data_IF_675006501405
#
_entry.id   IF_675006501405
#
_cell.length_a   1.000
_cell.length_b   1.000
_cell.length_c   1.000
_cell.angle_alpha   90.00
_cell.angle_beta   90.00
_cell.angle_gamma   90.00
#
_symmetry.space_group_name_H-M   'P 1'
#
loop_
_entity.id
_entity.type
_entity.pdbx_description
1 polymer ?
#
# COMPACT_ATOMS: atom_id res chain seq x y z
N UNK A 1 10.80 -29.55 -64.79
CA UNK A 1 12.17 -29.38 -63.98
C UNK A 1 12.79 -28.09 -64.05
N UNK A 2 12.60 -27.52 -63.04
CA UNK A 2 13.41 -27.97 -61.44
C UNK A 2 12.70 -26.96 -60.18
N UNK A 3 12.21 -27.44 -59.46
CA UNK A 3 11.39 -27.07 -57.80
C UNK A 3 12.95 -26.54 -57.27
N UNK A 4 12.73 -24.97 -56.85
CA UNK A 4 13.84 -24.28 -55.65
C UNK A 4 12.45 -24.40 -54.72
N UNK A 5 13.39 -25.14 -53.38
CA UNK A 5 12.77 -24.89 -52.45
C UNK A 5 12.04 -23.63 -51.53
N UNK A 6 10.35 -23.63 -51.53
CA UNK A 6 9.83 -22.58 -50.43
C UNK A 6 10.75 -23.26 -49.26
N UNK A 7 11.57 -22.37 -48.25
CA UNK A 7 12.40 -22.77 -47.23
C UNK A 7 11.29 -22.12 -46.07
N UNK A 8 10.17 -23.03 -45.45
CA UNK A 8 9.62 -22.66 -44.69
C UNK A 8 10.32 -22.57 -43.24
N UNK A 9 10.05 -21.05 -42.69
CA UNK A 9 10.86 -20.36 -41.58
C UNK A 9 9.94 -20.60 -40.94
N UNK A 10 10.18 -21.86 -40.27
CA UNK A 10 9.21 -22.27 -38.84
C UNK A 10 9.53 -20.85 -37.83
N UNK A 11 9.26 -20.10 -37.16
CA UNK A 11 9.31 -19.32 -35.86
C UNK A 11 9.09 -19.81 -34.33
N UNK A 12 9.59 -20.81 -33.98
CA UNK A 12 9.86 -21.12 -32.84
C UNK A 12 10.22 -19.88 -31.40
N UNK A 13 9.50 -18.71 -31.35
CA UNK A 13 9.79 -17.83 -30.27
C UNK A 13 9.58 -17.95 -29.02
N UNK A 14 10.89 -17.41 -27.93
CA UNK A 14 10.20 -18.05 -26.65
C UNK A 14 9.09 -17.22 -25.55
N UNK A 15 8.74 -16.04 -26.35
CA UNK A 15 7.73 -15.26 -25.97
C UNK A 15 7.37 -14.51 -27.31
N UNK A 16 5.68 -14.44 -27.33
CA UNK A 16 5.16 -14.34 -28.28
C UNK A 16 4.49 -12.18 -27.94
N UNK A 17 5.46 -11.24 -28.41
CA UNK A 17 5.30 -10.01 -28.06
C UNK A 17 4.08 -9.13 -29.14
N UNK A 18 3.76 -8.40 -28.64
CA UNK A 18 2.54 -7.42 -29.96
C UNK A 18 3.50 -6.97 -31.15
N UNK A 19 4.75 -6.60 -30.91
CA UNK A 19 5.34 -6.40 -32.08
C UNK A 19 5.88 -7.45 -32.95
N UNK A 20 5.59 -8.48 -32.32
CA UNK A 20 6.10 -9.83 -33.15
C UNK A 20 4.90 -9.57 -34.09
N UNK A 21 3.84 -9.88 -33.33
CA UNK A 21 2.43 -9.94 -33.89
C UNK A 21 2.21 -9.22 -35.10
N UNK A 22 2.22 -7.35 -34.90
CA UNK A 22 2.55 -6.63 -35.96
C UNK A 22 3.35 -6.74 -36.98
N UNK A 23 4.45 -7.29 -36.79
CA UNK A 23 5.46 -7.82 -38.37
C UNK A 23 4.94 -8.87 -38.72
N UNK A 24 4.45 -9.55 -38.24
CA UNK A 24 3.70 -10.85 -39.24
C UNK A 24 2.69 -10.48 -39.65
N UNK A 25 1.59 -9.32 -39.32
CA UNK A 25 0.57 -9.14 -39.70
C UNK A 25 0.55 -8.76 -41.18
N UNK A 26 1.95 -8.45 -41.93
CA UNK A 26 1.78 -7.72 -43.12
C UNK A 26 2.69 -8.69 -43.72
N UNK A 27 3.59 -9.69 -43.43
CA UNK A 27 3.99 -10.95 -44.21
C UNK A 27 3.00 -11.81 -45.11
N UNK A 28 3.01 -11.68 -46.33
CA UNK A 28 2.27 -12.79 -47.06
C UNK A 28 2.60 -14.42 -47.05
N UNK A 29 1.91 -14.90 -46.23
CA UNK A 29 2.35 -16.29 -45.92
C UNK A 29 1.14 -17.01 -46.99
N UNK A 30 1.98 -18.43 -47.42
CA UNK A 30 0.90 -19.21 -47.88
C UNK A 30 0.88 -20.29 -47.25
N UNK A 31 -0.92 -20.50 -46.86
CA UNK A 31 -1.36 -21.27 -45.76
C UNK A 31 -1.05 -23.19 -46.18
N UNK A 32 -0.12 -23.21 -45.14
CA UNK A 32 0.02 -25.31 -45.36
C UNK A 32 -1.15 -25.72 -45.06
N UNK A 33 -1.90 -26.12 -46.24
CA UNK A 33 -2.92 -27.22 -46.31
C UNK A 33 -3.90 -27.55 -45.30
N UNK A 34 -4.80 -26.99 -45.55
CA UNK A 34 -6.62 -27.25 -45.39
C UNK A 34 -6.90 -27.27 -43.70
N UNK A 35 -6.01 -26.86 -42.70
CA UNK A 35 -6.62 -27.43 -41.58
C UNK A 35 -7.01 -26.03 -40.68
N UNK A 36 -6.34 -25.02 -40.69
CA UNK A 36 -6.62 -23.76 -39.87
C UNK A 36 -7.31 -22.81 -40.78
N UNK A 37 -8.72 -22.89 -40.81
CA UNK A 37 -9.31 -22.09 -40.57
C UNK A 37 -9.09 -21.09 -39.02
N UNK A 38 -8.19 -19.99 -39.26
CA UNK A 38 -7.82 -19.09 -38.28
C UNK A 38 -9.35 -18.47 -38.39
N UNK A 39 -10.12 -18.27 -36.86
CA UNK A 39 -11.12 -17.47 -36.79
C UNK A 39 -10.97 -15.99 -36.86
N UNK A 40 -11.80 -15.56 -37.92
CA UNK A 40 -11.68 -14.02 -37.55
C UNK A 40 -11.74 -13.35 -36.36
N UNK A 41 -10.02 -12.98 -36.20
CA UNK A 41 -10.24 -12.50 -34.87
C UNK A 41 -10.77 -10.88 -35.49
N UNK A 42 -11.80 -10.69 -34.76
CA UNK A 42 -12.03 -9.26 -34.54
C UNK A 42 -11.59 -8.66 -33.10
N UNK A 43 -10.54 -7.89 -33.41
CA UNK A 43 -10.52 -7.03 -32.08
C UNK A 43 -11.11 -6.10 -31.70
N UNK A 44 -11.08 -5.92 -31.48
CA UNK A 44 -12.75 -5.36 -30.67
C UNK A 44 -12.02 -3.60 -30.61
N UNK A 45 -13.01 -2.65 -31.25
CA UNK A 45 -12.62 -1.31 -31.55
C UNK A 45 -11.54 -0.53 -30.29
N UNK A 46 -11.95 -0.86 -28.99
CA UNK A 46 -10.96 -0.37 -28.05
C UNK A 46 -9.57 -0.83 -27.82
N UNK A 47 -9.22 -1.37 -29.01
CA UNK A 47 -8.01 -1.98 -28.81
C UNK A 47 -7.20 -1.45 -29.90
N UNK A 48 -7.62 -0.87 -30.73
CA UNK A 48 -7.52 -0.54 -32.23
C UNK A 48 -6.64 1.05 -31.94
N UNK A 49 -6.91 1.66 -30.59
CA UNK A 49 -6.55 3.24 -30.38
C UNK A 49 -4.86 2.50 -29.30
N UNK A 50 -3.94 2.45 -29.94
CA UNK A 50 -2.98 2.61 -29.59
C UNK A 50 -3.00 4.20 -29.49
N UNK A 51 -4.01 4.49 -27.75
CA UNK A 51 -3.41 5.36 -27.07
C UNK A 51 -1.72 5.76 -27.15
N UNK A 52 -1.39 6.76 -27.64
CA UNK A 52 -0.05 7.52 -27.41
C UNK A 52 -0.23 7.54 -25.75
N UNK A 53 0.73 6.33 -25.30
CA UNK A 53 1.24 6.61 -23.83
C UNK A 53 1.35 7.96 -23.06
N UNK A 54 1.00 8.60 -23.05
CA UNK A 54 1.69 10.20 -22.40
C UNK A 54 3.01 10.41 -21.53
N UNK A 55 3.66 10.92 -21.70
CA UNK A 55 5.17 11.09 -21.02
C UNK A 55 4.86 10.76 -19.51
N UNK A 56 3.95 11.17 -19.64
CA UNK A 56 3.38 11.25 -17.66
C UNK A 56 3.44 9.36 -17.69
N UNK A 57 2.53 9.11 -18.17
CA UNK A 57 2.17 7.25 -17.94
C UNK A 57 3.77 6.43 -18.19
N UNK A 58 4.39 7.11 -18.95
CA UNK A 58 5.94 6.53 -19.52
C UNK A 58 6.12 6.57 -18.38
N UNK A 59 6.91 7.91 -17.62
CA UNK A 59 7.42 8.16 -15.80
C UNK A 59 7.31 6.72 -14.91
N UNK A 60 5.33 6.95 -14.90
CA UNK A 60 4.95 5.83 -13.87
C UNK A 60 5.39 4.32 -14.14
N UNK A 61 5.15 3.84 -15.39
CA UNK A 61 5.63 2.99 -16.06
C UNK A 61 7.24 2.63 -15.41
N UNK A 62 8.10 3.93 -15.74
CA UNK A 62 9.30 3.25 -15.78
C UNK A 62 9.98 3.47 -13.97
N UNK A 63 9.43 3.67 -13.11
CA UNK A 63 8.90 3.81 -11.65
C UNK A 63 8.82 2.56 -11.34
N UNK A 64 7.22 2.12 -11.73
CA UNK A 64 6.84 0.79 -11.24
C UNK A 64 7.68 -0.18 -11.54
N UNK A 65 8.71 -0.17 -13.19
CA UNK A 65 9.20 -1.28 -13.52
C UNK A 65 10.58 -1.55 -12.56
N UNK A 66 11.22 -0.18 -11.94
CA UNK A 66 12.63 -0.39 -10.75
C UNK A 66 11.73 -1.12 -9.87
N UNK A 67 10.82 -0.82 -9.47
CA UNK A 67 10.04 -1.48 -8.34
C UNK A 67 9.91 -2.74 -7.89
N UNK A 68 8.82 -3.55 -8.71
CA UNK A 68 9.02 -4.54 -9.58
C UNK A 68 10.44 -5.17 -9.33
N UNK A 69 11.00 -4.73 -10.10
CA UNK A 69 12.61 -5.46 -10.62
C UNK A 69 13.23 -5.36 -9.50
N UNK A 70 12.78 -4.89 -8.19
CA UNK A 70 14.27 -4.53 -6.89
C UNK A 70 14.24 -5.93 -6.19
N UNK A 71 15.56 -6.15 -5.62
CA UNK A 71 15.24 -7.71 -5.37
C UNK A 71 16.83 -7.50 -4.45
N UNK A 72 17.16 -8.00 -3.44
CA UNK A 72 18.35 -8.02 -2.31
C UNK A 72 19.50 -8.01 -3.20
N UNK A 73 19.50 -8.68 -4.31
CA UNK A 73 20.50 -8.57 -4.74
C UNK A 73 21.28 -7.83 -6.43
N UNK A 74 20.28 -6.74 -6.31
CA UNK A 74 20.48 -5.80 -7.49
C UNK A 74 19.76 -4.54 -6.81
N UNK A 75 19.86 -4.02 -5.52
CA UNK A 75 19.21 -3.27 -4.91
C UNK A 75 19.59 -1.66 -5.46
N UNK A 76 21.44 -1.80 -5.69
CA UNK A 76 22.16 -0.88 -5.41
C UNK A 76 21.78 -0.39 -7.09
N UNK A 77 21.90 -1.62 -7.95
CA UNK A 77 22.00 -1.00 -9.63
C UNK A 77 20.22 -0.43 -9.73
N UNK A 78 19.32 -0.88 -9.32
CA UNK A 78 18.20 -0.47 -9.08
C UNK A 78 17.99 1.09 -8.63
N UNK A 79 18.62 1.69 -7.21
CA UNK A 79 19.33 3.09 -6.79
C UNK A 79 19.61 3.96 -8.05
N UNK A 80 20.55 3.67 -8.35
CA UNK A 80 21.37 4.09 -9.46
C UNK A 80 20.32 4.76 -11.02
N UNK A 81 19.70 3.76 -11.18
CA UNK A 81 18.27 4.13 -12.39
C UNK A 81 17.16 4.60 -11.74
N UNK A 82 17.07 4.48 -10.72
CA UNK A 82 16.08 4.95 -9.89
C UNK A 82 16.26 6.76 -10.20
N UNK A 83 17.65 6.98 -9.33
CA UNK A 83 18.41 8.58 -9.91
C UNK A 83 18.39 8.87 -10.81
N UNK A 84 18.57 8.31 -11.70
CA UNK A 84 19.33 8.89 -13.55
C UNK A 84 17.52 9.01 -13.85
N UNK A 85 16.31 8.16 -13.80
CA UNK A 85 15.33 8.76 -14.17
C UNK A 85 14.83 9.82 -13.61
N UNK A 86 14.50 10.31 -11.96
CA UNK A 86 14.40 10.98 -11.35
C UNK A 86 14.86 12.43 -11.74
N UNK A 87 15.94 12.57 -11.85
CA UNK A 87 16.83 13.45 -12.19
C UNK A 87 16.46 13.77 -13.74
N UNK A 88 17.16 13.01 -14.66
CA UNK A 88 16.79 13.19 -16.56
C UNK A 88 15.49 13.43 -17.10
N UNK A 89 13.85 12.43 -16.07
CA UNK A 89 12.64 13.16 -16.67
C UNK A 89 12.02 14.01 -15.76
N UNK A 90 12.52 13.87 -14.22
CA UNK A 90 11.77 15.51 -14.13
C UNK A 90 12.02 17.01 -14.90
N UNK A 91 10.46 16.97 -15.23
CA UNK A 91 10.45 18.27 -16.07
C UNK A 91 9.79 19.65 -15.30
N UNK A 92 9.38 19.28 -14.10
CA UNK A 92 8.29 20.28 -13.65
C UNK A 92 8.42 19.89 -12.21
N UNK A 93 7.48 20.72 -11.02
CA UNK A 93 6.92 20.31 -9.60
C UNK A 93 6.06 19.30 -9.92
N UNK A 94 5.22 19.55 -10.47
CA UNK A 94 4.23 18.12 -11.06
C UNK A 94 4.66 16.99 -11.03
N UNK A 95 5.24 17.24 -12.09
CA UNK A 95 6.25 15.24 -12.16
C UNK A 95 7.40 15.14 -11.36
N UNK A 96 7.59 15.87 -9.87
CA UNK A 96 8.30 15.53 -8.97
C UNK A 96 7.37 14.84 -7.66
N UNK A 97 5.95 15.85 -7.60
CA UNK A 97 4.80 14.63 -7.04
C UNK A 97 4.46 13.58 -7.76
N UNK A 98 4.03 13.48 -8.89
CA UNK A 98 3.95 12.14 -9.55
C UNK A 98 4.64 11.04 -9.33
N UNK A 99 6.14 11.35 -9.77
CA UNK A 99 7.16 10.50 -9.27
C UNK A 99 6.65 10.05 -7.78
N UNK A 100 6.83 10.57 -6.75
CA UNK A 100 6.55 10.52 -5.46
C UNK A 100 5.27 9.96 -5.36
N UNK A 101 4.66 10.18 -6.02
CA UNK A 101 3.27 9.48 -5.53
C UNK A 101 3.37 8.06 -5.87
N UNK A 102 3.89 7.96 -7.09
CA UNK A 102 3.81 6.56 -7.43
C UNK A 102 4.75 5.83 -6.89
N UNK A 103 5.74 6.18 -6.40
CA UNK A 103 6.78 5.83 -5.16
C UNK A 103 6.08 4.89 -3.97
N UNK A 104 5.15 6.23 -3.77
CA UNK A 104 4.37 5.78 -2.38
C UNK A 104 3.64 4.66 -2.76
N UNK A 105 2.16 4.80 -4.23
CA UNK A 105 1.77 3.44 -4.11
C UNK A 105 2.37 2.25 -4.40
N UNK A 106 3.86 2.19 -4.85
CA UNK A 106 4.17 0.54 -4.68
C UNK A 106 4.73 0.37 -3.77
N UNK A 107 4.99 0.78 -2.22
CA UNK A 107 4.67 0.65 -0.57
C UNK A 107 4.39 -0.23 -0.71
N UNK A 108 2.83 0.42 -1.00
CA UNK A 108 0.95 -0.20 -0.55
C UNK A 108 1.52 -1.55 -1.00
N UNK A 109 1.60 -2.35 -1.99
CA UNK A 109 1.38 -3.36 -2.55
C UNK A 109 1.69 -4.43 -2.05
N UNK A 110 3.12 -4.75 -0.98
CA UNK A 110 3.70 -5.80 -0.75
C UNK A 110 4.57 -5.39 0.63
N UNK A 111 4.26 -5.76 1.54
CA UNK A 111 4.92 -5.80 2.93
C UNK A 111 6.37 -6.19 2.59
N UNK A 112 6.92 -7.13 2.07
CA UNK A 112 7.83 -8.15 1.56
C UNK A 112 9.14 -7.44 1.10
N UNK A 113 8.40 -6.64 0.42
CA UNK A 113 9.49 -5.25 -0.35
C UNK A 113 10.01 -4.35 0.41
N UNK A 114 9.27 -3.97 0.79
CA UNK A 114 9.15 -2.12 1.59
C UNK A 114 11.24 -2.35 2.43
N UNK A 115 11.52 -2.92 3.04
CA UNK A 115 12.90 -3.12 3.20
C UNK A 115 13.58 -1.89 2.09
N UNK A 116 13.42 -3.24 1.19
CA UNK A 116 14.60 -2.62 -0.33
C UNK A 116 13.95 -1.45 -0.79
N UNK A 117 12.65 -1.25 -0.74
CA UNK A 117 11.95 0.12 -1.32
C UNK A 117 12.13 1.20 -0.75
N UNK A 118 12.50 0.83 0.49
CA UNK A 118 13.22 1.53 1.71
C UNK A 118 14.73 2.36 1.29
N UNK A 119 15.36 1.38 0.75
CA UNK A 119 16.68 1.91 0.39
C UNK A 119 16.63 2.87 -1.11
N UNK A 120 15.67 2.33 -2.24
CA UNK A 120 15.63 3.22 -3.25
C UNK A 120 15.23 4.45 -2.86
N UNK A 121 14.03 4.76 -2.32
CA UNK A 121 13.29 6.04 -1.60
C UNK A 121 14.60 6.77 -0.73
N UNK A 122 15.53 6.10 -0.39
CA UNK A 122 16.61 6.88 0.56
C UNK A 122 18.16 7.33 -0.22
N UNK A 123 17.79 6.60 -1.62
CA UNK A 123 18.64 7.32 -2.71
C UNK A 123 18.04 8.25 -3.38
N UNK A 124 16.79 8.87 -3.46
CA UNK A 124 16.26 10.14 -4.32
C UNK A 124 15.62 10.66 -3.52
N UNK A 125 15.29 10.55 -1.80
CA UNK A 125 14.27 11.50 -0.98
C UNK A 125 15.05 12.78 -1.00
N UNK A 126 16.09 13.15 -1.05
CA UNK A 126 16.73 14.67 -0.96
C UNK A 126 16.63 15.06 -2.28
N UNK A 127 16.39 14.90 -3.62
CA UNK A 127 15.89 15.50 -4.93
C UNK A 127 14.55 16.18 -4.82
N UNK A 128 15.12 17.42 -5.17
CA UNK A 128 14.28 18.44 -5.49
C UNK A 128 14.13 19.21 -7.05
N UNK A 129 12.91 20.43 -7.74
CA UNK A 129 13.00 20.18 -9.04
C UNK A 129 13.57 21.27 -8.99
N UNK A 130 14.78 21.17 -10.19
CA UNK A 130 15.56 22.80 -10.23
C UNK A 130 15.14 24.30 -10.30
N UNK A 131 14.10 24.27 -10.46
CA UNK A 131 14.08 25.66 -10.93
C UNK A 131 13.10 26.18 -10.01
N UNK A 132 12.69 25.97 -9.28
CA UNK A 132 12.16 26.63 -8.07
C UNK A 132 13.18 26.71 -7.15
N UNK A 133 12.64 28.05 -6.63
CA UNK A 133 13.36 29.11 -5.19
C UNK A 133 13.36 27.78 -4.34
N UNK A 134 14.69 27.94 -3.24
CA UNK A 134 14.98 27.18 -2.09
C UNK A 134 13.91 26.37 -0.95
N UNK A 135 12.79 27.07 -1.52
CA UNK A 135 11.31 26.74 -0.41
C UNK A 135 10.66 25.36 -1.46
N UNK A 136 11.39 24.71 -2.84
CA UNK A 136 10.72 23.74 -3.38
C UNK A 136 10.98 22.37 -2.37
N UNK A 137 10.09 21.70 -2.77
CA UNK A 137 9.73 20.51 -2.14
C UNK A 137 10.53 19.12 -2.46
N UNK A 138 11.04 18.15 -1.73
CA UNK A 138 11.55 17.57 -1.74
C UNK A 138 11.26 15.63 -2.25
N UNK A 139 11.30 15.14 -2.64
CA UNK A 139 10.71 14.07 -2.83
C UNK A 139 10.55 13.47 -1.46
N UNK A 140 11.39 13.56 -0.28
CA UNK A 140 11.28 12.64 0.63
C UNK A 140 9.77 13.17 1.31
N UNK A 141 9.54 14.68 1.35
CA UNK A 141 8.64 15.38 2.20
C UNK A 141 7.08 15.49 1.37
N UNK A 142 6.95 15.23 0.05
CA UNK A 142 6.49 14.98 -0.68
C UNK A 142 5.83 13.58 -0.26
N UNK A 143 6.60 12.85 0.14
CA UNK A 143 5.96 11.18 0.34
C UNK A 143 5.58 11.43 1.94
N UNK A 144 6.13 11.77 2.65
CA UNK A 144 6.21 12.09 4.07
C UNK A 144 4.37 12.84 4.19
N UNK A 145 4.30 14.02 3.52
CA UNK A 145 3.02 14.69 3.03
C UNK A 145 1.87 13.85 2.11
N UNK A 146 2.28 12.80 1.72
CA UNK A 146 1.28 11.43 1.74
C UNK A 146 1.13 10.41 2.22
N UNK A 147 1.78 9.71 3.18
CA UNK A 147 1.70 9.48 4.63
C UNK A 147 0.55 9.65 5.49
N UNK A 148 1.01 11.03 5.45
CA UNK A 148 0.26 12.15 6.72
C UNK A 148 -1.65 12.03 5.97
N UNK A 149 -1.75 12.59 4.50
CA UNK A 149 -2.77 12.85 3.98
C UNK A 149 -3.53 11.01 4.13
N UNK A 150 -2.78 10.09 4.14
CA UNK A 150 -3.28 8.25 4.01
C UNK A 150 -3.90 8.03 5.61
N UNK A 151 -2.70 8.72 6.44
CA UNK A 151 -3.29 8.42 8.34
C UNK A 151 -4.63 9.28 8.02
N UNK A 152 -4.72 10.94 7.92
CA UNK A 152 -6.06 11.89 8.01
C UNK A 152 -7.16 10.94 7.12
N UNK A 153 -6.86 11.04 5.79
CA UNK A 153 -8.48 9.94 5.32
C UNK A 153 -8.83 9.21 6.32
N UNK A 154 -7.88 7.93 6.91
CA UNK A 154 -8.20 7.47 7.83
C UNK A 154 -8.53 7.41 9.02
N UNK A 155 -8.67 8.68 9.58
CA UNK A 155 -8.63 9.40 10.68
C UNK A 155 -9.29 10.58 11.13
N UNK A 156 -9.89 11.20 10.28
CA UNK A 156 -10.51 12.46 10.62
C UNK A 156 -11.90 12.27 11.75
N UNK A 157 -11.87 12.72 13.22
CA UNK A 157 -12.99 12.93 13.37
C UNK A 157 -14.22 14.02 13.89
N UNK A 158 -14.24 14.65 12.25
CA UNK A 158 -15.21 15.15 12.29
C UNK A 158 -16.66 14.69 12.36
N UNK A 159 -17.13 15.23 13.43
CA UNK A 159 -18.65 14.01 13.31
C UNK A 159 -19.27 14.50 12.21
N UNK A 160 -18.95 15.06 10.99
CA UNK A 160 -19.82 14.92 10.00
C UNK A 160 -19.12 14.59 8.63
N UNK A 161 -17.43 14.26 8.92
CA UNK A 161 -17.08 13.76 7.62
C UNK A 161 -16.26 11.92 8.12
N UNK A 162 -17.23 11.46 8.01
CA UNK A 162 -17.11 9.61 7.66
C UNK A 162 -15.55 9.29 7.15
N UNK A 163 -15.68 7.95 8.55
CA UNK A 163 -14.70 7.04 8.65
C UNK A 163 -15.05 6.24 7.20
N UNK A 164 -14.87 6.87 6.38
CA UNK A 164 -15.02 6.58 4.70
C UNK A 164 -13.88 5.20 4.19
N UNK A 165 -12.96 4.54 4.75
CA UNK A 165 -12.07 4.08 4.22
C UNK A 165 -12.26 2.61 5.23
N UNK A 166 -11.57 2.65 6.62
CA UNK A 166 -12.55 1.36 7.22
C UNK A 166 -13.79 1.16 7.18
N UNK A 167 -14.56 1.92 7.63
CA UNK A 167 -15.98 1.73 7.16
C UNK A 167 -16.68 0.55 5.97
N UNK A 168 -16.12 1.36 4.89
CA UNK A 168 -16.07 0.79 3.64
C UNK A 168 -15.37 -0.11 3.48
N UNK A 169 -14.68 -0.49 3.68
CA UNK A 169 -13.53 -2.18 4.36
C UNK A 169 -14.40 -2.95 4.94
N UNK A 170 -15.13 -2.68 6.10
CA UNK A 170 -15.91 -3.33 7.13
C UNK A 170 -17.21 -4.00 6.29
N UNK A 171 -17.94 -3.09 5.65
CA UNK A 171 -19.37 -2.89 4.91
C UNK A 171 -19.06 -3.95 3.60
N UNK A 172 -17.81 -4.28 2.90
CA UNK A 172 -17.79 -5.26 1.75
C UNK A 172 -18.10 -6.21 2.44
N UNK A 173 -19.01 -7.46 1.52
CA UNK A 173 -19.37 -8.64 1.51
C UNK A 173 -18.40 -9.46 1.33
N UNK A 174 -17.75 -10.03 2.01
CA UNK A 174 -16.78 -11.36 2.33
C UNK A 174 -17.31 -12.29 1.58
N UNK A 175 -18.15 -12.44 1.69
CA UNK A 175 -18.63 -14.14 0.95
C UNK A 175 -19.38 -13.76 -0.63
N UNK A 176 -18.95 -12.44 -1.36
CA UNK A 176 -18.50 -11.99 -2.78
C UNK A 176 -16.96 -12.00 -2.78
N UNK A 177 -16.59 -12.82 -4.06
CA UNK A 177 -15.43 -13.52 -4.03
C UNK A 177 -14.56 -11.51 -4.68
N UNK A 178 -15.24 -11.16 -5.23
CA UNK A 178 -14.48 -9.72 -5.84
C UNK A 178 -14.59 -8.59 -4.65
N UNK A 179 -15.65 -8.98 -3.57
CA UNK A 179 -15.14 -7.48 -2.48
C UNK A 179 -14.41 -8.25 -1.46
N UNK A 180 -14.49 -9.33 -1.58
CA UNK A 180 -13.15 -10.00 -0.19
C UNK A 180 -12.18 -10.02 -1.01
N UNK A 181 -12.06 -9.95 -2.24
CA UNK A 181 -10.44 -9.31 -3.07
C UNK A 181 -10.22 -8.10 -2.75
N UNK A 182 -11.54 -7.12 -2.82
CA UNK A 182 -11.23 -5.67 -2.48
C UNK A 182 -10.78 -5.45 -0.67
N UNK A 183 -11.60 -6.24 0.07
CA UNK A 183 -11.76 -6.69 1.11
C UNK A 183 -10.00 -6.47 1.68
N UNK A 184 -9.18 -7.69 1.39
CA UNK A 184 -8.06 -8.00 1.40
C UNK A 184 -7.03 -6.97 0.75
N UNK A 185 -7.41 -6.75 -0.27
CA UNK A 185 -6.45 -4.82 -0.82
C UNK A 185 -6.14 -3.89 0.04
N UNK A 186 -7.56 -3.34 0.68
CA UNK A 186 -7.43 -2.61 0.79
C UNK A 186 -6.87 -2.72 2.75
N UNK A 187 -7.57 -3.50 3.01
CA UNK A 187 -6.92 -4.06 4.17
C UNK A 187 -5.12 -4.00 4.50
N UNK A 188 -4.47 -4.83 3.56
CA UNK A 188 -3.23 -4.56 3.23
C UNK A 188 -2.75 -3.45 2.53
N UNK A 189 -2.95 -2.52 2.67
CA UNK A 189 -2.53 -1.30 2.10
C UNK A 189 -2.51 -0.28 3.32
N UNK A 190 -3.30 -0.42 4.06
CA UNK A 190 -3.46 0.67 5.69
C UNK A 190 -2.12 -0.24 6.48
N UNK A 191 -1.96 -1.83 6.71
CA UNK A 191 -1.20 -3.15 7.24
C UNK A 191 0.25 -2.24 6.93
N UNK A 192 0.72 -2.24 5.44
CA UNK A 192 1.93 -1.90 4.75
C UNK A 192 1.94 -0.04 4.97
N UNK A 193 1.18 0.38 4.65
CA UNK A 193 1.71 1.65 5.36
C UNK A 193 1.82 1.95 7.19
N UNK A 194 1.47 1.22 7.54
CA UNK A 194 2.02 1.03 9.10
C UNK A 194 3.28 0.62 9.43
N UNK A 195 3.15 -0.71 8.44
CA UNK A 195 5.10 -1.06 8.29
C UNK A 195 6.10 -0.04 7.62
N UNK A 196 5.50 0.68 6.86
CA UNK A 196 6.70 1.94 6.11
C UNK A 196 6.72 2.72 7.30
N UNK A 197 5.50 3.45 8.49
CA UNK A 197 6.03 4.25 9.04
C UNK A 197 7.02 3.68 10.23
N UNK A 198 7.11 2.23 10.58
CA UNK A 198 7.92 2.18 11.50
C UNK A 198 9.38 1.77 11.03
N UNK A 199 9.79 1.42 9.37
CA UNK A 199 11.07 1.87 8.50
C UNK A 199 11.30 3.37 8.58
N UNK A 200 10.16 4.19 8.26
CA UNK A 200 10.19 5.82 8.80
C UNK A 200 10.93 5.78 10.14
N UNK A 201 10.63 5.57 11.13
CA UNK A 201 10.92 5.68 12.49
C UNK A 201 12.03 4.98 12.72
N UNK A 202 12.57 3.91 12.52
CA UNK A 202 13.59 3.61 12.41
C UNK A 202 14.79 4.10 12.09
N UNK A 203 14.61 5.23 11.00
CA UNK A 203 15.58 6.17 10.67
C UNK A 203 16.14 7.25 11.41
N UNK A 204 15.66 7.60 12.32
CA UNK A 204 15.67 8.35 13.43
C UNK A 204 16.90 9.20 13.25
N UNK A 205 18.30 7.91 13.70
CA UNK A 205 19.35 8.26 13.98
C UNK A 205 20.23 8.26 12.55
N UNK A 206 19.18 9.03 11.41
CA UNK A 206 20.03 8.44 9.94
C UNK A 206 19.90 10.24 9.77
N UNK A 207 20.84 10.57 8.27
CA UNK A 207 20.08 11.80 7.45
C UNK A 207 19.06 11.14 6.87
N UNK A 208 18.65 10.41 6.93
CA UNK A 208 17.51 9.81 5.76
C UNK A 208 16.19 10.54 6.38
N UNK A 209 14.93 10.37 5.32
CA UNK A 209 13.52 10.40 5.37
C UNK A 209 13.00 10.14 6.75
N UNK A 210 12.51 10.76 7.77
CA UNK A 210 12.47 9.84 9.08
C UNK A 210 11.00 10.32 9.57
N UNK A 211 10.58 9.75 10.57
CA UNK A 211 9.26 10.17 11.58
C UNK A 211 9.69 9.96 12.70
N UNK A 212 9.50 11.08 13.53
CA UNK A 212 9.49 10.98 15.43
C UNK A 212 8.56 10.39 16.18
N UNK A 213 8.96 9.79 17.31
CA UNK A 213 8.13 9.11 18.16
C UNK A 213 6.11 9.31 18.64
N UNK A 214 6.44 10.95 18.27
CA UNK A 214 5.41 11.21 18.05
C UNK A 214 4.07 11.24 17.01
N UNK A 215 4.88 10.70 16.19
CA UNK A 215 4.09 10.14 14.95
C UNK A 215 3.37 9.13 14.74
N UNK A 216 4.02 8.16 15.78
CA UNK A 216 4.10 6.54 15.65
C UNK A 216 2.82 6.06 17.10
N UNK A 217 3.19 7.02 17.86
CA UNK A 217 2.11 7.38 19.35
C UNK A 217 0.55 7.84 18.70
N UNK A 218 0.71 8.78 17.67
CA UNK A 218 -0.96 9.38 17.24
C UNK A 218 -1.33 8.64 16.55
N UNK A 219 -0.99 7.76 15.67
CA UNK A 219 -1.57 6.42 15.12
C UNK A 219 -2.31 5.35 16.28
N UNK A 220 -1.02 4.94 16.31
CA UNK A 220 -1.75 3.83 17.40
C UNK A 220 -2.88 4.52 18.63
N UNK A 221 -2.27 5.58 19.24
CA UNK A 221 -3.75 6.18 19.57
C UNK A 221 -5.00 6.44 19.13
N UNK A 222 -5.08 6.66 17.79
CA UNK A 222 -6.11 6.48 17.24
C UNK A 222 -6.63 5.54 16.91
N UNK A 223 -6.26 4.67 16.79
CA UNK A 223 -6.94 2.76 16.32
C UNK A 223 -7.35 2.32 17.39
N UNK A 224 -6.69 2.72 18.86
CA UNK A 224 -7.42 2.71 20.19
C UNK A 224 -8.27 3.39 20.31
N UNK A 225 -8.48 4.73 20.36
CA UNK A 225 -9.57 5.44 20.43
C UNK A 225 -10.99 5.07 19.50
N UNK A 226 -10.84 4.58 17.80
CA UNK A 226 -11.41 4.44 17.58
C UNK A 226 -12.12 2.90 17.41
N UNK A 227 -11.39 1.97 18.07
CA UNK A 227 -11.35 0.61 18.57
C UNK A 227 -12.49 0.90 19.60
N UNK A 228 -12.21 1.75 20.75
CA UNK A 228 -13.07 2.05 22.09
C UNK A 228 -14.29 2.77 21.20
N UNK A 229 -14.34 3.39 20.41
CA UNK A 229 -15.39 4.17 20.04
C UNK A 229 -16.61 3.01 19.25
N UNK A 230 -16.27 1.77 18.14
CA UNK A 230 -16.59 1.11 17.59
C UNK A 230 -17.62 -0.12 18.98
N UNK A 231 -16.72 -0.14 20.00
CA UNK A 231 -16.78 -1.20 21.00
C UNK A 231 -17.95 -0.47 21.89
N UNK A 232 -18.33 1.25 22.11
CA UNK A 232 -19.19 1.81 22.59
C UNK A 232 -20.50 1.86 21.80
N UNK A 233 -20.51 1.90 20.34
CA UNK A 233 -21.40 1.69 19.24
C UNK A 233 -22.19 0.80 19.45
N UNK A 234 -21.38 -0.40 19.11
CA UNK A 234 -21.94 -2.18 19.66
C UNK A 234 -22.79 -1.93 20.47
N UNK A 235 -22.39 -1.54 21.90
CA UNK A 235 -23.22 -1.42 23.10
C UNK A 235 -24.53 -0.76 23.28
N UNK A 236 -24.38 0.14 22.63
CA UNK A 236 -25.71 0.89 22.84
C UNK A 236 -26.49 0.62 21.40
N UNK A 237 -26.13 0.05 20.44
CA UNK A 237 -27.04 -0.70 19.68
C UNK A 237 -27.82 -2.22 19.97
N UNK A 238 -27.20 -2.93 21.27
CA UNK A 238 -27.61 -4.32 21.33
C UNK A 238 -26.90 -5.21 20.71
N UNK A 239 -26.52 -6.50 21.33
CA UNK A 239 -25.76 -7.94 20.59
C UNK A 239 -27.33 -8.61 20.26
N UNK A 240 -27.41 -8.54 19.25
CA UNK A 240 -28.39 -9.65 18.30
C UNK A 240 -27.26 -11.00 18.49
N UNK A 241 -26.22 -11.47 18.46
CA UNK A 241 -26.16 -12.34 19.25
C UNK A 241 -25.84 -13.36 20.29
N UNK A 242 -26.47 -12.43 21.23
CA UNK A 242 -26.19 -12.73 22.72
C UNK A 242 -28.36 -12.47 23.11
N UNK A 243 -29.02 -12.77 21.74
CA UNK A 243 -30.22 -12.59 22.15
C UNK A 243 -30.94 -11.12 22.94
N UNK A 244 -29.83 -10.28 22.38
CA UNK A 244 -30.31 -8.42 23.17
C UNK A 244 -31.07 -8.20 21.65
N UNK A 245 -32.63 -7.25 22.11
CA UNK A 245 -32.83 -6.35 21.33
C UNK A 245 -31.93 -5.55 20.30
N UNK A 246 -31.46 -5.44 19.09
CA UNK A 246 -30.60 -4.99 18.49
C UNK A 246 -31.56 -3.82 17.85
N UNK A 247 -30.86 -2.24 17.59
CA UNK A 247 -31.81 -1.39 17.14
C UNK A 247 -31.25 -1.46 15.73
N UNK A 248 -30.00 -1.72 15.04
CA UNK A 248 -29.80 -1.95 13.79
C UNK A 248 -28.81 -2.49 13.82
N UNK A 249 -29.27 -4.00 13.42
CA UNK A 249 -28.13 -5.29 13.21
C UNK A 249 -27.10 -4.85 11.93
N UNK A 250 -27.51 -3.76 10.87
CA UNK A 250 -26.48 -3.74 9.73
C UNK A 250 -25.36 -2.46 10.70
N UNK A 251 -25.77 -1.76 11.22
CA UNK A 251 -24.50 -0.50 11.97
C UNK A 251 -24.15 -1.39 13.10
N UNK A 252 -24.43 -2.53 13.45
CA UNK A 252 -23.99 -3.27 14.22
C UNK A 252 -23.09 -4.08 13.43
N UNK A 253 -23.06 -4.78 12.66
CA UNK A 253 -22.28 -6.01 11.93
C UNK A 253 -20.69 -4.98 11.76
N UNK A 254 -21.30 -3.28 11.08
CA UNK A 254 -20.32 -2.67 10.31
C UNK A 254 -19.55 -2.27 11.90
N UNK A 255 -19.91 -2.01 12.82
CA UNK A 255 -19.00 -1.37 13.96
C UNK A 255 -18.38 -2.73 14.62
N UNK A 256 -18.82 -3.68 14.60
CA UNK A 256 -18.05 -5.51 14.45
C UNK A 256 -17.15 -5.06 13.99
N UNK A 257 -17.25 -5.45 12.50
CA UNK A 257 -16.24 -5.43 11.50
C UNK A 257 -15.36 -4.34 12.01
N UNK A 258 -15.67 -3.11 11.86
CA UNK A 258 -14.63 -1.87 12.27
C UNK A 258 -14.10 -1.94 13.26
N UNK A 259 -14.57 -2.37 14.33
CA UNK A 259 -13.94 -2.94 15.91
C UNK A 259 -12.43 -4.24 15.86
N UNK A 260 -13.01 -5.29 15.00
CA UNK A 260 -11.98 -6.41 14.65
C UNK A 260 -10.62 -5.33 13.47
N UNK A 261 -11.17 -4.74 12.53
CA UNK A 261 -10.09 -4.39 11.56
C UNK A 261 -8.98 -3.44 12.85
N UNK A 262 -9.08 -2.52 13.33
CA UNK A 262 -8.93 -1.78 13.85
C UNK A 262 -7.92 -2.77 15.11
N UNK A 263 -8.42 -3.57 15.87
CA UNK A 263 -7.64 -4.54 16.56
C UNK A 263 -6.50 -5.11 15.78
N UNK A 264 -6.95 -5.84 14.54
CA UNK A 264 -5.73 -6.25 14.01
C UNK A 264 -4.85 -5.77 13.39
N UNK A 265 -5.00 -4.28 13.01
CA UNK A 265 -4.08 -3.52 12.86
C UNK A 265 -3.24 -3.25 13.37
N UNK A 266 -3.31 -3.06 14.75
CA UNK A 266 -2.99 -2.65 15.98
C UNK A 266 -2.18 -4.15 16.70
N UNK A 267 -2.40 -4.89 15.95
CA UNK A 267 -2.04 -6.49 16.50
C UNK A 267 -0.66 -6.65 15.73
N UNK A 268 -0.89 -6.26 14.44
CA UNK A 268 0.36 -6.62 13.21
C UNK A 268 1.46 -5.72 13.82
N UNK A 269 1.35 -4.25 13.82
CA UNK A 269 2.26 -3.14 14.32
C UNK A 269 2.87 -3.73 15.50
N UNK A 270 2.37 -4.51 16.32
CA UNK A 270 2.80 -4.86 17.72
C UNK A 270 3.56 -6.27 17.42
N UNK A 271 3.05 -6.81 16.38
CA UNK A 271 4.00 -8.09 16.56
C UNK A 271 5.40 -8.28 15.47
N UNK A 272 5.55 -6.67 14.79
CA UNK A 272 6.37 -6.68 14.52
C UNK A 272 7.32 -5.90 15.17
N UNK A 273 6.86 -5.13 15.79
CA UNK A 273 7.85 -3.78 16.32
C UNK A 273 7.77 -3.76 18.06
N UNK A 274 6.66 -4.48 18.54
CA UNK A 274 6.45 -4.49 19.95
C UNK A 274 7.28 -4.50 20.54
N UNK A 275 8.35 -4.92 21.02
CA UNK A 275 9.41 -5.65 21.61
C UNK A 275 10.78 -4.51 21.48
N UNK A 276 10.74 -3.53 20.36
CA UNK A 276 11.33 -2.07 19.87
C UNK A 276 11.11 -0.93 20.69
N UNK A 277 9.66 -1.14 20.51
CA UNK A 277 8.66 0.28 21.47
C UNK A 277 8.87 0.13 22.82
N UNK A 278 8.83 -1.20 23.31
CA UNK A 278 9.06 -1.59 24.82
C UNK A 278 10.45 -1.07 25.32
N UNK A 279 11.25 -1.10 24.17
CA UNK A 279 12.80 -0.85 24.59
C UNK A 279 13.03 0.92 24.50
N UNK A 280 12.02 1.57 23.75
CA UNK A 280 12.43 2.61 23.08
C UNK A 280 11.40 3.52 24.41
N UNK A 281 12.58 4.02 24.92
CA UNK A 281 12.89 5.28 26.31
C UNK A 281 12.18 6.82 25.70
N UNK A 282 11.81 6.69 24.73
CA UNK A 282 11.55 8.15 24.11
C UNK A 282 9.86 8.62 24.72
N UNK A 283 10.06 10.06 25.42
CA UNK A 283 8.91 10.48 25.97
C UNK A 283 8.34 11.40 24.72
N UNK A 284 7.00 11.45 24.92
CA UNK A 284 6.32 12.53 23.75
C UNK A 284 5.44 13.13 25.32
N UNK A 285 5.67 14.32 24.68
CA UNK A 285 5.01 15.60 25.09
C UNK A 285 3.31 15.55 24.82
N UNK A 286 2.69 15.21 25.93
CA UNK A 286 1.39 15.53 25.27
C UNK A 286 0.60 16.87 25.21
N UNK A 287 0.51 17.49 24.41
CA UNK A 287 -0.17 19.20 24.57
C UNK A 287 -1.04 19.54 25.70
N UNK A 288 -0.99 20.17 26.36
CA UNK A 288 -1.73 20.65 27.41
C UNK A 288 -1.90 19.38 29.05
N UNK A 289 -0.96 18.54 29.04
CA UNK A 289 -0.57 18.08 30.18
C UNK A 289 0.96 17.86 30.41
N UNK A 290 1.13 18.11 31.65
CA UNK A 290 2.83 17.50 32.59
C UNK A 290 3.13 16.11 32.07
N UNK A 291 1.95 15.45 31.59
CA UNK A 291 1.99 13.98 31.72
C UNK A 291 2.81 13.77 29.58
N UNK A 292 4.25 12.74 30.15
CA UNK A 292 5.11 12.23 29.20
C UNK A 292 4.53 10.78 28.91
N UNK A 293 4.50 10.32 28.17
CA UNK A 293 4.13 9.30 27.14
C UNK A 293 4.91 8.43 26.41
N UNK A 294 5.08 7.47 26.57
CA UNK A 294 5.84 6.28 25.82
C UNK A 294 4.95 5.40 25.01
N UNK A 295 5.79 5.05 24.03
CA UNK A 295 5.34 3.97 23.15
C UNK A 295 4.79 2.38 23.84
N UNK A 296 5.49 2.31 25.24
CA UNK A 296 4.80 1.02 25.95
C UNK A 296 3.92 1.37 26.51
N UNK A 297 3.44 2.76 27.08
CA UNK A 297 1.63 2.56 27.62
C UNK A 297 0.89 2.50 26.55
N UNK A 298 1.42 2.74 25.31
CA UNK A 298 0.11 2.09 24.51
C UNK A 298 -0.25 0.62 23.86
N UNK A 299 1.18 0.18 24.41
CA UNK A 299 1.21 -1.53 24.39
C UNK A 299 0.07 -2.22 25.40
N UNK A 300 0.58 -1.38 26.70
CA UNK A 300 -0.19 -1.74 27.65
C UNK A 300 -2.03 -1.45 27.96
N UNK A 301 -1.98 -0.33 27.30
CA UNK A 301 -3.43 0.33 26.96
C UNK A 301 -4.17 -0.99 26.04
N UNK A 302 -3.60 -1.20 25.14
CA UNK A 302 -3.90 -2.30 24.42
C UNK A 302 -4.10 -3.69 25.18
N UNK A 303 -3.47 -3.67 25.63
CA UNK A 303 -3.35 -5.42 26.60
C UNK A 303 -4.68 -5.21 27.45
N UNK A 304 -4.94 -4.27 27.96
CA UNK A 304 -5.62 -3.69 28.96
C UNK A 304 -7.58 -3.09 28.17
N UNK A 305 -7.20 -2.97 27.49
CA UNK A 305 -8.83 -2.27 26.58
C UNK A 305 -9.27 -3.08 25.60
N UNK A 306 -8.42 -3.96 24.59
CA UNK A 306 -8.17 -4.64 23.79
C UNK A 306 -8.45 -6.05 23.78
N UNK A 307 -7.13 -6.68 24.40
CA UNK A 307 -7.39 -8.45 24.81
C UNK A 307 -8.42 -8.52 24.91
N UNK A 308 -8.88 -8.41 26.46
CA UNK A 308 -9.82 -8.93 27.15
C UNK A 308 -11.21 -9.04 26.09
N UNK A 309 -11.61 -8.29 25.06
CA UNK A 309 -12.43 -7.96 24.56
C UNK A 309 -12.48 -9.18 22.96
N UNK A 310 -11.12 -9.51 22.91
CA UNK A 310 -11.11 -10.50 21.41
C UNK A 310 -11.93 -11.57 21.94
N UNK A 311 -12.95 -12.02 20.91
CA UNK A 311 -13.79 -12.91 20.93
C UNK A 311 -13.02 -14.04 20.42
N UNK A 312 -11.83 -14.16 19.16
CA UNK A 312 -11.54 -14.86 18.32
C UNK A 312 -10.41 -15.39 18.85
N UNK A 313 -9.79 -17.05 19.58
CA UNK A 313 -9.08 -18.01 19.78
C UNK A 313 -7.80 -17.50 19.02
N UNK A 314 -7.96 -17.59 18.02
CA UNK A 314 -6.80 -16.92 17.34
C UNK A 314 -5.71 -15.57 17.67
N UNK A 315 -6.72 -14.59 17.72
CA UNK A 315 -6.47 -13.28 18.09
C UNK A 315 -5.53 -13.77 19.70
N UNK A 316 -6.05 -14.02 20.48
CA UNK A 316 -5.95 -14.60 21.86
C UNK A 316 -4.43 -15.43 21.91
N UNK A 317 -4.50 -16.45 21.31
CA UNK A 317 -3.19 -17.73 20.99
C UNK A 317 -2.32 -16.11 20.38
N UNK A 318 -2.19 -15.96 19.42
CA UNK A 318 -1.23 -14.81 18.67
C UNK A 318 -0.93 -13.79 19.76
N UNK A 319 -1.78 -13.26 20.49
CA UNK A 319 -1.38 -12.24 21.43
C UNK A 319 -0.49 -12.59 22.52
N UNK A 320 -0.38 -14.00 23.02
CA UNK A 320 0.28 -14.78 23.92
C UNK A 320 1.48 -15.17 23.43
N UNK A 321 1.50 -15.41 22.28
CA UNK A 321 2.69 -15.93 21.66
C UNK A 321 3.66 -14.41 21.49
N UNK A 322 3.09 -13.01 21.66
CA UNK A 322 4.50 -11.90 21.55
C UNK A 322 4.78 -11.59 22.76
N UNK A 323 5.08 -11.75 24.37
CA UNK A 323 5.07 -12.15 24.86
C UNK A 323 5.38 -10.74 25.40
N UNK A 324 5.01 -9.52 25.17
CA UNK A 324 5.15 -8.16 25.12
C UNK A 324 4.69 -7.45 26.77
#
# INVERSE_FOLDING_TARGET
MTNEAIVNKLIHPSLITAELILSLKNESTIPINFILTIPNIVIPKEYNSIKSISKKEELILDIRQIFNATTNGNVEKMKEKLREIVINKTTSSESLKDISDEIFECFLVSEQTIPSYMQLLNSVYNIKYKDESDNSQTIGQLFLSKCKKYIEIHSSDSEVSDEYTVRSIASLDQLNEMEFDKYNKSKTKIINLMIILCHLYRQNNTAFIKIGANHIHFIMSLFLTKHSFCQKRIGELGNPYEGEDCKDDNEFEIHYRMSHLYAEFFYILLEKNGHDFIKDQTSISVKDSDKKIQLSDLIERFKQEIVPKFSEAYLISKWEELNL
#
